data_IF_438632581646
#
_entry.id   IF_438632581646
#
_cell.length_a   1.000
_cell.length_b   1.000
_cell.length_c   1.000
_cell.angle_alpha   90.00
_cell.angle_beta   90.00
_cell.angle_gamma   90.00
#
_symmetry.space_group_name_H-M   'P 1'
#
loop_
_entity.id
_entity.type
_entity.pdbx_description
1 polymer ?
#
# COMPACT_ATOMS: atom_id res chain seq x y z
N UNK A 1 6.61 7.34 13.72
CA UNK A 1 6.02 6.57 12.25
C UNK A 1 6.36 5.35 12.36
N UNK A 2 5.48 4.33 11.99
CA UNK A 2 5.73 2.94 11.59
C UNK A 2 5.44 2.54 10.24
N UNK A 3 6.27 1.50 9.82
CA UNK A 3 6.44 1.29 8.20
C UNK A 3 5.49 -0.18 8.50
N UNK A 4 4.73 -0.35 7.80
CA UNK A 4 4.22 -1.99 7.63
C UNK A 4 4.09 -2.58 6.38
N UNK A 5 4.56 -3.38 6.10
CA UNK A 5 4.02 -3.91 4.26
C UNK A 5 3.36 -4.98 4.75
N UNK A 6 2.27 -5.47 3.74
CA UNK A 6 1.50 -6.00 3.43
C UNK A 6 1.66 -7.12 2.03
N UNK A 7 2.39 -8.06 1.73
CA UNK A 7 2.99 -8.63 0.95
C UNK A 7 2.14 -9.43 0.36
N UNK A 8 1.64 -10.04 -1.18
CA UNK A 8 1.44 -11.34 -1.69
C UNK A 8 0.44 -10.66 -3.04
N UNK A 9 0.65 -11.85 -3.56
CA UNK A 9 -0.42 -11.80 -5.16
C UNK A 9 -1.86 -11.73 -4.63
N UNK A 10 -2.30 -12.03 -3.78
CA UNK A 10 -3.61 -11.76 -3.17
C UNK A 10 -4.33 -10.25 -3.18
N UNK A 11 -5.53 -11.04 -3.08
CA UNK A 11 -6.14 -9.17 -3.11
C UNK A 11 -5.70 -8.76 -1.69
N UNK A 12 -5.59 -7.72 -0.80
CA UNK A 12 -5.07 -7.00 -0.13
C UNK A 12 -6.21 -5.76 0.64
N UNK A 13 -6.65 -5.90 -0.14
CA UNK A 13 -6.82 -3.83 0.24
C UNK A 13 -7.37 -4.20 0.82
N UNK A 14 -8.83 -4.51 1.20
CA UNK A 14 -10.19 -4.88 1.98
C UNK A 14 -9.25 -4.85 3.11
N UNK A 15 -8.07 -5.79 3.33
CA UNK A 15 -8.43 -6.41 4.34
C UNK A 15 -7.20 -5.05 5.32
N UNK A 16 -6.19 -4.19 4.20
CA UNK A 16 -5.67 -3.16 4.70
C UNK A 16 -6.01 -2.27 5.15
N UNK A 17 -7.43 -1.57 4.24
CA UNK A 17 -8.24 -0.75 5.05
C UNK A 17 -8.97 -0.93 6.09
N UNK A 18 -9.57 -1.62 6.38
CA UNK A 18 -10.14 -2.47 7.42
C UNK A 18 -9.65 -2.26 8.93
N UNK A 19 -7.90 -2.93 8.87
CA UNK A 19 -6.96 -2.29 9.60
C UNK A 19 -6.73 -0.86 9.73
N UNK A 20 -6.74 0.06 8.59
CA UNK A 20 -6.14 1.24 8.67
C UNK A 20 -6.93 2.16 9.89
N UNK A 21 -9.00 1.80 9.41
CA UNK A 21 -9.79 2.20 10.03
C UNK A 21 -9.97 2.06 11.49
N UNK A 22 -9.38 0.51 11.81
CA UNK A 22 -9.75 0.15 13.34
C UNK A 22 -7.92 1.28 13.66
N UNK A 23 -7.25 1.52 13.54
CA UNK A 23 -5.82 2.60 13.96
C UNK A 23 -6.70 4.16 13.63
N UNK A 24 -7.28 4.48 12.88
CA UNK A 24 -8.01 5.74 12.61
C UNK A 24 -8.73 6.04 13.85
N UNK A 25 -9.91 4.66 14.30
CA UNK A 25 -11.02 4.75 15.50
C UNK A 25 -10.15 4.88 16.83
N UNK A 26 -8.83 4.51 17.12
CA UNK A 26 -7.98 4.66 18.15
C UNK A 26 -7.17 5.65 18.28
N UNK A 27 -7.67 6.92 17.11
CA UNK A 27 -6.75 8.34 16.94
C UNK A 27 -5.51 8.07 16.57
N UNK A 28 -5.09 7.45 15.25
CA UNK A 28 -3.70 7.14 15.01
C UNK A 28 -4.06 7.92 13.58
N UNK A 29 -3.13 8.48 13.25
CA UNK A 29 -2.73 9.03 10.97
C UNK A 29 -2.27 7.98 10.60
N UNK A 30 -2.88 7.11 9.85
CA UNK A 30 -2.51 6.22 8.77
C UNK A 30 -2.78 6.77 7.24
N UNK A 31 -1.47 6.86 6.48
CA UNK A 31 -1.21 6.54 5.34
C UNK A 31 -1.06 4.88 4.48
N UNK A 32 -2.03 4.59 3.73
CA UNK A 32 -2.05 3.34 3.17
C UNK A 32 -1.43 4.02 1.28
N UNK A 33 -0.43 2.87 1.63
CA UNK A 33 0.35 3.30 -0.26
C UNK A 33 -0.36 1.90 -0.78
N UNK A 34 -1.05 1.77 -2.00
CA UNK A 34 -1.86 1.32 -2.67
C UNK A 34 -0.56 1.71 -3.85
N UNK A 35 0.43 0.22 -3.66
CA UNK A 35 2.11 0.00 -4.47
C UNK A 35 1.76 -1.10 -5.68
N UNK A 36 0.73 -1.92 -5.63
CA UNK A 36 0.13 -2.84 -6.02
C UNK A 36 -0.12 -1.83 -8.04
N UNK A 37 0.56 -3.73 -8.44
CA UNK A 37 0.29 -3.23 -10.10
C UNK A 37 -0.92 -2.87 -10.61
N UNK A 38 -2.09 -3.40 -10.38
CA UNK A 38 -3.40 -3.54 -10.74
C UNK A 38 -4.05 -2.07 -9.88
N UNK A 39 -3.50 -1.22 -9.06
CA UNK A 39 -3.88 -0.46 -8.03
C UNK A 39 -5.40 -0.42 -7.66
N UNK A 40 -6.03 -1.43 -7.29
CA UNK A 40 -7.48 -1.89 -6.73
C UNK A 40 -8.15 -0.89 -6.14
N UNK A 41 -7.23 -0.07 -5.34
CA UNK A 41 -7.59 0.55 -4.19
C UNK A 41 -8.42 1.83 -4.63
N UNK A 42 -8.67 1.80 -6.34
CA UNK A 42 -8.92 3.26 -6.98
C UNK A 42 -10.45 2.90 -7.08
N UNK A 43 -10.92 1.85 -7.07
CA UNK A 43 -12.24 0.96 -7.23
C UNK A 43 -13.23 0.86 -6.09
N UNK A 44 -12.60 0.84 -4.78
CA UNK A 44 -12.53 0.66 -2.91
C UNK A 44 -12.76 2.32 -2.30
N UNK A 45 -11.57 2.99 -3.20
CA UNK A 45 -11.91 4.61 -2.45
C UNK A 45 -12.51 5.15 -3.36
N UNK A 46 -13.36 5.80 -3.42
CA UNK A 46 -14.54 6.80 -3.81
C UNK A 46 -13.16 8.18 -4.10
N UNK A 47 -13.34 8.76 -5.30
CA UNK A 47 -12.50 9.85 -5.67
C UNK A 47 -13.55 10.74 -6.66
N UNK A 48 -13.55 11.75 -6.19
CA UNK A 48 -14.32 12.88 -6.94
C UNK A 48 -13.99 12.97 -8.94
N UNK A 49 -12.56 13.62 -9.26
CA UNK A 49 -11.84 13.20 -9.90
C UNK A 49 -10.59 12.50 -10.05
N UNK A 50 -10.92 10.76 -10.53
CA UNK A 50 -9.51 10.29 -10.75
C UNK A 50 -8.64 10.72 -11.79
N UNK A 51 -7.29 10.95 -11.55
CA UNK A 51 -6.18 11.05 -11.92
C UNK A 51 -5.05 9.55 -11.99
N UNK A 52 -4.20 9.71 -12.86
CA UNK A 52 -3.16 8.52 -12.58
C UNK A 52 -2.57 8.41 -11.71
N UNK A 53 -2.54 9.49 -10.97
CA UNK A 53 -1.89 9.60 -9.56
C UNK A 53 -2.06 10.28 -8.47
N UNK A 54 -2.89 10.31 -7.36
CA UNK A 54 -3.57 10.64 -6.14
C UNK A 54 -3.54 10.19 -4.70
N UNK A 55 -3.68 11.39 -4.14
CA UNK A 55 -3.77 11.10 -2.80
C UNK A 55 -5.17 11.89 -2.16
N UNK A 56 -5.92 10.64 -1.75
CA UNK A 56 -7.16 11.07 -1.29
C UNK A 56 -7.34 10.62 0.04
N UNK A 57 -8.45 11.18 0.71
CA UNK A 57 -9.41 11.36 2.59
C UNK A 57 -10.60 9.66 2.32
N UNK A 58 -10.27 8.86 2.83
CA UNK A 58 -11.39 7.79 3.08
C UNK A 58 -11.42 7.61 4.57
N UNK A 59 -12.45 7.60 5.35
CA UNK A 59 -13.03 7.25 6.73
C UNK A 59 -11.70 7.28 7.71
N UNK A 60 -11.05 8.67 7.65
CA UNK A 60 -9.91 9.30 7.79
C UNK A 60 -8.98 8.81 7.98
N UNK A 61 -8.29 8.00 6.91
CA UNK A 61 -7.29 7.34 6.08
C UNK A 61 -6.77 8.11 4.87
N UNK A 62 -5.45 8.46 4.93
CA UNK A 62 -4.54 8.67 3.70
C UNK A 62 -4.32 8.00 2.86
N UNK A 63 -5.66 7.89 1.51
CA UNK A 63 -4.96 6.82 0.41
C UNK A 63 -3.93 7.01 -0.80
N UNK A 64 -2.61 6.81 -0.76
CA UNK A 64 -2.14 7.24 -1.98
C UNK A 64 -2.15 6.34 -2.90
N UNK A 65 -2.41 6.54 -4.27
CA UNK A 65 -2.72 5.39 -5.10
C UNK A 65 -1.68 6.10 -6.63
N UNK A 66 -1.32 5.02 -7.04
CA UNK A 66 0.15 5.08 -8.15
C UNK A 66 0.81 5.47 -8.43
N UNK A 67 1.37 6.02 -7.20
CA UNK A 67 2.76 6.29 -7.00
C UNK A 67 3.78 5.69 -7.36
N UNK A 68 5.24 5.51 -7.58
CA UNK A 68 6.15 4.26 -7.65
C UNK A 68 6.84 4.46 -6.71
N UNK A 69 7.07 5.43 -5.58
CA UNK A 69 8.21 5.50 -4.20
C UNK A 69 7.52 6.89 -3.43
N UNK A 70 8.05 6.85 -2.28
CA UNK A 70 7.74 7.72 -1.59
C UNK A 70 7.81 9.33 -1.62
N UNK A 71 9.07 9.25 -2.06
CA UNK A 71 8.94 11.13 -2.68
C UNK A 71 8.26 11.62 -3.58
N UNK A 72 7.19 10.81 -4.37
CA UNK A 72 6.72 11.06 -5.09
C UNK A 72 5.46 11.56 -4.45
N UNK A 73 5.17 10.73 -3.26
CA UNK A 73 4.09 10.85 -2.70
C UNK A 73 4.29 12.50 -1.70
N UNK A 74 5.74 12.54 -1.17
CA UNK A 74 6.01 13.97 -0.40
C UNK A 74 5.52 14.93 -1.42
N UNK A 75 6.30 15.08 -2.82
CA UNK A 75 5.88 16.19 -3.67
C UNK A 75 4.49 16.32 -3.90
N UNK A 76 3.59 15.08 -4.00
CA UNK A 76 2.67 15.79 -4.34
C UNK A 76 1.93 16.00 -2.83
N UNK A 77 2.01 16.27 -2.32
CA UNK A 77 1.53 16.34 -0.74
C UNK A 77 2.13 17.57 -0.31
N UNK A 78 3.38 18.29 -0.65
CA UNK A 78 3.73 19.50 -1.07
C UNK A 78 5.01 19.53 0.46
N UNK A 79 5.66 18.30 0.78
CA UNK A 79 6.13 18.41 1.86
C UNK A 79 7.75 17.76 0.78
N UNK A 80 8.62 18.72 1.76
CA UNK A 80 10.21 18.41 0.94
C UNK A 80 11.06 17.09 1.47
N UNK A 81 11.82 17.26 0.77
CA UNK A 81 11.85 16.09 0.26
C UNK A 81 13.34 15.27 1.67
N UNK A 82 13.65 16.05 2.30
CA UNK A 82 14.31 15.96 3.43
C UNK A 82 13.25 16.08 5.19
N UNK A 83 12.16 16.49 4.64
CA UNK A 83 11.51 16.39 5.89
C UNK A 83 10.32 14.65 5.87
N UNK A 84 10.39 14.70 7.10
CA UNK A 84 9.49 12.91 7.54
C UNK A 84 8.02 13.22 7.12
N UNK A 85 7.46 12.49 6.68
CA UNK A 85 5.70 11.74 6.46
C UNK A 85 5.55 11.96 8.23
N UNK A 86 4.48 12.78 8.81
CA UNK A 86 3.83 13.06 9.87
C UNK A 86 2.50 11.99 9.91
N UNK A 87 2.89 10.27 9.61
CA UNK A 87 2.34 9.65 10.08
C UNK A 87 2.60 8.69 11.61
N UNK A 88 1.86 8.32 12.09
CA UNK A 88 1.35 7.24 12.71
C UNK A 88 1.98 5.76 12.58
N UNK A 89 1.51 5.39 11.39
CA UNK A 89 1.36 4.35 10.40
C UNK A 89 1.21 4.43 8.58
N UNK A 90 2.47 3.97 8.21
CA UNK A 90 2.57 3.94 6.48
C UNK A 90 2.19 2.35 6.42
N UNK A 91 1.08 2.15 5.86
CA UNK A 91 0.63 0.49 5.49
C UNK A 91 1.13 0.47 3.66
N UNK A 92 1.90 -0.38 3.27
CA UNK A 92 2.10 -0.48 1.75
C UNK A 92 1.37 -1.93 1.84
N UNK A 93 0.61 -2.12 0.40
CA UNK A 93 0.22 -3.31 -0.40
C UNK A 93 0.82 -2.84 -1.85
N UNK A 94 1.61 -4.26 -1.46
CA UNK A 94 2.73 -4.82 -2.37
C UNK A 94 2.37 -6.14 -3.00
N UNK A 95 2.24 -6.13 -4.69
CA UNK A 95 2.34 -7.51 -5.24
C UNK A 95 3.37 -8.11 -5.86
N UNK A 96 4.36 -6.54 -6.28
CA UNK A 96 5.76 -7.06 -7.36
C UNK A 96 7.01 -6.66 -6.48
N UNK A 97 7.88 -7.56 -6.93
CA UNK A 97 9.56 -7.01 -6.68
C UNK A 97 9.48 -5.43 -6.78
N UNK A 98 9.17 -5.54 -8.33
CA UNK A 98 9.68 -3.72 -8.71
C UNK A 98 9.06 -2.97 -7.57
N UNK A 99 7.84 -2.86 -6.65
CA UNK A 99 7.22 -2.24 -6.42
C UNK A 99 8.08 -2.32 -4.39
N UNK A 100 8.44 -3.83 -4.22
CA UNK A 100 8.77 -4.06 -3.12
C UNK A 100 10.54 -3.07 -3.11
N UNK A 101 10.78 -3.05 -4.41
CA UNK A 101 11.98 -2.56 -4.11
C UNK A 101 12.15 -0.96 -4.30
N UNK A 102 10.96 -0.12 -5.32
CA UNK A 102 11.24 1.27 -5.37
C UNK A 102 10.42 1.96 -3.62
N UNK A 103 9.93 0.72 -3.37
CA UNK A 103 9.68 1.79 -1.80
C UNK A 103 10.83 1.45 -0.63
N UNK A 104 11.86 0.65 -1.05
CA UNK A 104 13.09 0.07 0.20
C UNK A 104 12.22 -0.86 1.16
N UNK A 105 11.14 -1.86 0.26
CA UNK A 105 10.80 -2.63 2.01
C UNK A 105 11.73 -3.20 3.04
N UNK A 106 12.34 -3.98 2.48
CA UNK A 106 13.49 -4.34 3.43
C UNK A 106 13.50 -3.50 4.75
N UNK A 107 13.47 -2.13 4.62
CA UNK A 107 13.67 -1.30 5.96
C UNK A 107 12.51 -1.37 6.91
N UNK A 108 11.41 -1.64 5.90
CA UNK A 108 10.05 -1.96 7.42
C UNK A 108 9.88 -2.40 8.43
N UNK A 109 9.44 -2.10 9.45
CA UNK A 109 9.16 -2.61 10.90
C UNK A 109 8.57 -3.75 10.76
N UNK A 110 7.89 -4.10 10.22
CA UNK A 110 7.31 -5.11 9.95
C UNK A 110 6.79 -5.47 8.44
N UNK A 111 6.47 -7.02 8.29
CA UNK A 111 6.43 -7.39 6.97
C UNK A 111 5.73 -8.72 7.49
N UNK A 112 4.13 -8.40 6.67
CA UNK A 112 3.04 -9.22 6.39
C UNK A 112 3.06 -9.95 5.31
N UNK A 113 3.31 -11.66 5.30
CA UNK A 113 2.88 -12.25 4.12
C UNK A 113 1.14 -12.96 3.87
N UNK A 114 0.36 -12.34 2.83
CA UNK A 114 -0.78 -12.71 3.14
C UNK A 114 -1.16 -13.02 1.79
N UNK A 115 -1.69 -14.30 1.75
CA UNK A 115 -2.40 -15.24 0.67
C UNK A 115 -3.77 -15.57 1.06
N UNK A 116 -4.43 -16.42 0.22
CA UNK A 116 -5.47 -17.44 0.31
C UNK A 116 -4.91 -18.81 0.45
N UNK A 117 -6.04 -19.77 0.75
CA UNK A 117 -5.73 -21.14 0.88
C UNK A 117 -5.79 -21.60 -0.20
N UNK A 118 -5.66 -20.99 -1.87
CA UNK A 118 -6.00 -21.56 -3.15
C UNK A 118 -4.34 -21.69 -3.38
N UNK A 119 -3.74 -23.23 -4.15
CA UNK A 119 -2.86 -23.29 -4.23
C UNK A 119 -1.74 -22.76 -5.48
N UNK A 120 -3.04 -21.57 -6.35
CA UNK A 120 -2.43 -20.59 -6.94
C UNK A 120 -1.65 -19.67 -6.31
N UNK A 121 -1.96 -19.05 -5.22
CA UNK A 121 -1.79 -18.11 -4.45
C UNK A 121 -0.67 -18.47 -3.78
N UNK A 122 -0.05 -19.94 -3.29
CA UNK A 122 0.80 -20.51 -2.10
C UNK A 122 2.08 -21.35 -2.97
N UNK A 123 1.65 -21.40 -4.31
CA UNK A 123 2.75 -22.24 -5.21
C UNK A 123 2.93 -21.10 -6.40
N UNK A 124 3.60 -20.62 -6.26
CA UNK A 124 4.22 -19.51 -8.05
C UNK A 124 4.23 -20.49 -8.78
N UNK A 125 4.73 -21.57 -8.79
CA UNK A 125 5.16 -22.69 -10.30
C UNK A 125 3.89 -23.08 -10.76
N UNK A 126 2.69 -23.06 -9.88
CA UNK A 126 1.29 -23.37 -10.63
C UNK A 126 0.92 -22.20 -11.94
N UNK A 127 1.67 -21.27 -11.65
CA UNK A 127 1.54 -19.94 -12.31
C UNK A 127 2.47 -20.09 -14.17
N UNK A 128 2.14 -20.56 -14.68
CA UNK A 128 2.75 -20.32 -16.11
C UNK A 128 3.26 -18.71 -16.52
N UNK A 129 3.93 -18.35 -15.97
CA UNK A 129 4.26 -16.70 -16.38
C UNK A 129 4.02 -15.56 -15.22
N UNK A 130 4.21 -15.90 -14.22
CA UNK A 130 3.93 -14.88 -12.87
C UNK A 130 5.53 -14.93 -11.94
N UNK A 131 5.97 -14.40 -11.87
CA UNK A 131 7.14 -14.80 -10.67
C UNK A 131 7.00 -13.90 -9.60
N UNK A 132 6.20 -14.89 -8.45
CA UNK A 132 5.76 -14.10 -7.61
C UNK A 132 7.11 -13.97 -6.60
N UNK A 133 7.96 -13.45 -5.97
CA UNK A 133 8.99 -14.10 -4.45
C UNK A 133 9.88 -14.93 -4.93
#
# INVERSE_FOLDING_TARGET
>A
MKKISFIGAYDKTDLIIYIARLLVAMKKSVLVVDATVNQKAKYVVPVINPSKTYVTEFEGIDVAIGFNKISDIKNYIGIDENEDLKYDYIFYDIDSLESFTNYNIEDSASKYFVTSFDLIYINPSLYSGVNFF
#
